data_IF_609907695052
#
_entry.id   IF_609907695052
#
_cell.length_a   1.000
_cell.length_b   1.000
_cell.length_c   1.000
_cell.angle_alpha   90.00
_cell.angle_beta   90.00
_cell.angle_gamma   90.00
#
_symmetry.space_group_name_H-M   'P 1'
#
loop_
_entity.id
_entity.type
_entity.pdbx_description
1 polymer ?
#
# COMPACT_ATOMS: atom_id res chain seq x y z
N UNK A 1 -3.92 29.33 15.08
CA UNK A 1 -4.43 29.35 13.27
C UNK A 1 -3.96 28.11 13.05
N UNK A 2 -4.98 27.30 12.96
CA UNK A 2 -4.81 25.86 12.16
C UNK A 2 -4.29 25.79 10.92
N UNK A 3 -3.24 26.04 10.20
CA UNK A 3 -2.77 26.05 8.63
C UNK A 3 -4.45 24.96 7.42
N UNK A 4 -4.61 25.17 6.99
CA UNK A 4 -5.21 23.81 6.40
C UNK A 4 -4.67 23.11 6.02
N UNK A 5 -5.37 21.66 6.36
CA UNK A 5 -5.19 20.39 5.92
C UNK A 5 -4.97 20.82 4.48
N UNK A 6 -4.37 20.90 3.76
CA UNK A 6 -4.31 20.53 2.22
C UNK A 6 -3.89 18.97 1.81
N UNK A 7 -4.54 17.62 2.12
CA UNK A 7 -5.02 17.09 2.27
C UNK A 7 -3.51 16.09 2.31
N UNK A 8 -2.77 15.68 3.42
CA UNK A 8 -1.08 15.23 3.15
C UNK A 8 -1.33 14.35 2.72
N UNK A 9 -2.53 13.13 2.19
CA UNK A 9 -2.99 11.98 1.74
C UNK A 9 -2.89 12.20 0.46
N UNK A 10 -3.71 13.33 -0.30
CA UNK A 10 -3.58 14.04 -1.46
C UNK A 10 -2.11 14.19 -2.09
N UNK A 11 -1.08 14.91 -0.98
CA UNK A 11 -0.01 14.90 -1.56
C UNK A 11 0.52 13.91 -1.83
N UNK A 12 0.99 12.76 -0.73
CA UNK A 12 1.58 11.78 -0.78
C UNK A 12 1.16 10.45 -1.87
N UNK A 13 -0.38 10.59 -2.67
CA UNK A 13 -0.67 9.94 -3.78
C UNK A 13 -0.18 10.91 -4.48
N UNK A 14 0.20 11.99 -4.86
CA UNK A 14 0.73 12.91 -5.71
C UNK A 14 2.11 12.22 -6.29
N UNK A 15 3.03 12.13 -4.97
CA UNK A 15 4.61 11.63 -5.02
C UNK A 15 4.38 10.29 -5.31
N UNK A 16 3.57 9.20 -5.41
CA UNK A 16 3.28 8.04 -5.64
C UNK A 16 3.35 7.62 -6.88
N UNK A 17 2.52 8.82 -7.73
CA UNK A 17 2.25 9.14 -9.26
C UNK A 17 3.80 9.33 -10.15
N UNK A 18 3.94 10.55 -9.32
CA UNK A 18 5.46 10.76 -10.09
C UNK A 18 6.51 9.71 -10.00
N UNK A 19 6.12 9.27 -8.77
CA UNK A 19 7.45 7.66 -8.71
C UNK A 19 7.21 6.74 -9.89
N UNK A 20 8.89 6.84 -10.68
CA UNK A 20 9.09 6.09 -11.88
C UNK A 20 8.62 4.20 -11.19
N UNK A 21 7.75 4.11 -11.94
CA UNK A 21 7.55 2.54 -11.98
C UNK A 21 8.54 1.56 -11.19
N UNK A 22 9.69 1.64 -11.59
CA UNK A 22 11.02 0.80 -11.62
C UNK A 22 11.15 0.82 -10.04
N UNK A 23 11.35 2.16 -9.42
CA UNK A 23 11.32 2.35 -7.88
C UNK A 23 10.40 2.27 -7.20
N UNK A 24 8.98 2.36 -7.42
CA UNK A 24 7.83 2.11 -6.87
C UNK A 24 7.78 0.99 -5.48
N UNK A 25 8.63 -0.26 -5.66
CA UNK A 25 8.66 -1.28 -5.05
C UNK A 25 9.88 -0.90 -3.87
N UNK A 26 10.87 0.06 -3.95
CA UNK A 26 11.80 0.47 -2.70
C UNK A 26 10.94 1.64 -2.14
N UNK A 27 9.96 2.59 -3.03
CA UNK A 27 9.41 3.27 -2.13
C UNK A 27 8.55 3.01 -0.80
N UNK A 28 7.43 1.86 -1.59
CA UNK A 28 6.90 0.76 -0.63
C UNK A 28 7.67 0.61 0.43
N UNK A 29 8.64 0.03 0.22
CA UNK A 29 9.50 -0.64 1.29
C UNK A 29 10.05 0.11 2.57
N UNK A 30 10.22 1.50 1.83
CA UNK A 30 10.55 3.06 2.86
C UNK A 30 9.01 3.60 3.53
N UNK A 31 8.01 3.31 3.19
CA UNK A 31 6.52 3.32 3.60
C UNK A 31 6.45 2.57 4.44
N UNK A 32 6.67 1.04 4.42
CA UNK A 32 7.05 -0.21 5.37
C UNK A 32 7.65 -0.35 6.42
N UNK A 33 8.75 0.40 6.27
CA UNK A 33 10.06 0.52 7.32
C UNK A 33 9.25 1.83 8.40
N UNK A 34 8.74 3.04 7.73
CA UNK A 34 8.38 4.02 8.81
C UNK A 34 6.74 3.65 9.66
N UNK A 35 6.40 2.65 8.70
CA UNK A 35 4.76 2.27 9.40
C UNK A 35 5.02 1.51 10.60
N UNK A 36 6.40 0.64 10.72
CA UNK A 36 6.43 -0.67 11.35
C UNK A 36 7.29 0.27 12.47
N UNK A 37 8.25 1.50 12.24
CA UNK A 37 8.47 2.47 13.12
C UNK A 37 7.67 3.02 14.32
N UNK A 38 6.61 3.21 13.84
CA UNK A 38 5.25 4.02 14.16
C UNK A 38 4.11 3.47 15.26
N UNK A 39 4.54 1.67 14.75
CA UNK A 39 3.87 0.87 15.38
C UNK A 39 4.01 0.34 16.94
N UNK A 40 5.11 1.12 17.32
CA UNK A 40 5.90 1.00 18.56
C UNK A 40 4.83 2.39 19.46
N UNK A 41 4.70 3.48 18.70
CA UNK A 41 3.39 4.17 19.48
C UNK A 41 2.50 4.62 19.13
N UNK A 42 1.99 3.93 18.16
CA UNK A 42 0.35 3.50 17.99
C UNK A 42 0.42 1.74 17.73
N UNK A 43 -0.22 1.26 18.15
CA UNK A 43 -0.63 -0.42 17.82
C UNK A 43 -1.68 -0.33 16.70
N UNK A 44 -1.37 -0.23 15.79
CA UNK A 44 -2.18 -0.86 14.21
C UNK A 44 -2.38 -2.57 14.60
N UNK A 45 -3.55 -3.10 14.02
CA UNK A 45 -3.67 -4.68 13.60
C UNK A 45 -2.65 -4.54 12.40
N UNK A 46 -1.93 -5.57 12.31
CA UNK A 46 -0.38 -5.70 11.76
C UNK A 46 -0.72 -5.53 10.60
N UNK A 47 -0.42 -4.52 9.84
CA UNK A 47 -0.64 -4.73 8.32
C UNK A 47 0.40 -5.10 7.64
N UNK A 48 1.65 -5.48 8.16
CA UNK A 48 2.87 -5.83 8.68
C UNK A 48 2.56 -7.34 8.26
N UNK A 49 2.18 -8.09 9.13
CA UNK A 49 1.56 -9.03 8.69
C UNK A 49 1.08 -9.46 7.66
N UNK A 50 0.05 -8.72 7.09
CA UNK A 50 -1.09 -8.58 5.79
C UNK A 50 -0.50 -8.39 4.39
N UNK A 51 0.98 -7.55 4.58
CA UNK A 51 1.98 -7.78 3.68
C UNK A 51 2.77 -8.79 3.32
N UNK A 52 3.20 -9.67 4.67
CA UNK A 52 4.55 -10.54 4.65
C UNK A 52 3.79 -11.56 3.85
N UNK A 53 2.76 -11.71 3.90
CA UNK A 53 1.55 -12.81 3.71
C UNK A 53 1.41 -12.92 2.20
N UNK A 54 0.95 -11.30 2.02
CA UNK A 54 0.84 -10.78 0.37
C UNK A 54 2.26 -11.18 -0.56
N UNK A 55 3.03 -10.67 0.30
CA UNK A 55 4.59 -10.83 -0.48
C UNK A 55 5.35 -12.26 -0.51
N UNK A 56 4.63 -13.35 0.35
CA UNK A 56 4.63 -14.81 0.34
C UNK A 56 4.02 -15.39 -0.63
N UNK A 57 2.90 -14.78 -0.93
CA UNK A 57 1.81 -15.53 -1.87
C UNK A 57 2.22 -15.10 -3.14
N UNK A 58 2.62 -13.66 -3.66
CA UNK A 58 3.51 -13.15 -4.90
C UNK A 58 4.07 -14.41 -5.38
N UNK A 59 5.34 -14.07 -4.57
CA UNK A 59 6.74 -15.17 -4.14
C UNK A 59 6.30 -17.00 -4.59
N UNK A 60 4.99 -17.06 -4.14
CA UNK A 60 4.80 -18.87 -4.34
C UNK A 60 3.49 -18.32 -5.83
N UNK A 61 3.19 -17.87 -6.38
CA UNK A 61 2.25 -17.52 -7.47
C UNK A 61 1.16 -17.87 -6.88
N UNK A 62 1.01 -17.45 -5.58
CA UNK A 62 -0.43 -17.37 -5.31
C UNK A 62 -1.28 -16.07 -5.01
N UNK A 63 -1.06 -15.77 -6.54
CA UNK A 63 -1.62 -14.21 -7.01
C UNK A 63 -2.59 -14.71 -8.05
N UNK A 64 -3.77 -13.93 -8.03
CA UNK A 64 -4.78 -13.83 -8.84
C UNK A 64 -4.58 -12.74 -9.77
N UNK A 65 -5.11 -12.84 -10.93
CA UNK A 65 -5.27 -11.87 -11.75
C UNK A 65 -6.26 -10.83 -11.78
N UNK A 66 -5.89 -9.25 -11.57
CA UNK A 66 -6.94 -8.19 -11.41
C UNK A 66 -7.86 -8.67 -12.42
N UNK A 67 -7.65 -9.32 -13.59
CA UNK A 67 -8.97 -8.97 -14.48
C UNK A 67 -9.71 -10.12 -14.04
N UNK A 68 -9.08 -11.18 -13.05
CA UNK A 68 -10.36 -12.18 -12.42
C UNK A 68 -11.47 -11.98 -11.69
N UNK A 69 -10.43 -10.35 -10.65
CA UNK A 69 -11.80 -9.99 -9.50
C UNK A 69 -12.87 -9.74 -10.15
N UNK A 70 -12.95 -9.03 -11.45
CA UNK A 70 -14.45 -8.69 -12.06
C UNK A 70 -14.90 -9.26 -12.56
N UNK A 71 -14.40 -10.51 -12.42
CA UNK A 71 -15.58 -11.63 -13.30
C UNK A 71 -16.85 -11.83 -12.33
N UNK A 72 -17.90 -11.65 -12.80
CA UNK A 72 -19.06 -11.72 -12.05
C UNK A 72 -19.68 -10.51 -11.35
N UNK A 73 -18.83 -9.19 -11.52
CA UNK A 73 -19.27 -7.97 -11.03
C UNK A 73 -19.96 -7.22 -12.77
N UNK A 74 -19.42 -7.44 -13.49
CA UNK A 74 -20.86 -7.39 -14.56
C UNK A 74 -22.43 -8.62 -14.77
N UNK A 75 -23.37 -8.34 -13.71
CA UNK A 75 -24.20 -8.97 -13.98
C UNK A 75 -25.22 -8.36 -12.67
N UNK A 76 -25.62 -7.24 -13.10
CA UNK A 76 -26.56 -5.68 -12.59
C UNK A 76 -26.22 -4.34 -13.20
#
# INVERSE_FOLDING_TARGET
>A
MTQPTEDITERLHAEIEQTPARYRALLLRLVHSFREGIEADEPWPSATESFREGWRDAKAGRVQSIDTLWDGIDAG
#
